data_IF_403625821390
#
_entry.id   IF_403625821390
#
_cell.length_a   1.000
_cell.length_b   1.000
_cell.length_c   1.000
_cell.angle_alpha   90.00
_cell.angle_beta   90.00
_cell.angle_gamma   90.00
#
_symmetry.space_group_name_H-M   'P 1'
#
loop_
_entity.id
_entity.type
_entity.pdbx_description
1 polymer ?
#
# COMPACT_ATOMS: atom_id res chain seq x y z
N UNK A 1 5.34 -15.31 4.24
CA UNK A 1 5.39 -14.00 5.35
C UNK A 1 5.26 -15.09 6.81
N UNK A 2 5.44 -14.41 7.63
CA UNK A 2 5.74 -15.09 9.01
C UNK A 2 4.36 -15.09 9.82
N UNK A 3 4.27 -15.61 10.88
CA UNK A 3 2.86 -14.83 11.34
C UNK A 3 3.27 -14.27 12.33
N UNK A 4 2.19 -12.73 12.90
CA UNK A 4 3.04 -12.17 13.58
C UNK A 4 2.00 -12.15 14.83
N UNK A 5 2.34 -11.79 16.33
CA UNK A 5 2.04 -11.78 17.49
C UNK A 5 1.18 -11.21 17.70
N UNK A 6 0.49 -11.41 18.76
CA UNK A 6 -0.49 -10.82 18.94
C UNK A 6 -0.99 -9.37 19.52
N UNK A 7 0.28 -8.70 20.53
CA UNK A 7 1.08 -7.77 20.34
C UNK A 7 0.95 -6.90 19.78
N UNK A 8 1.87 -7.22 18.12
CA UNK A 8 1.73 -6.77 17.02
C UNK A 8 0.76 -6.13 16.08
N UNK A 9 -0.38 -7.17 16.24
CA UNK A 9 -1.78 -6.79 15.55
C UNK A 9 -2.63 -5.63 17.09
N UNK A 10 -2.43 -5.55 18.17
CA UNK A 10 -2.74 -5.02 19.24
C UNK A 10 -2.55 -3.44 18.60
N UNK A 11 -1.27 -3.28 18.89
CA UNK A 11 -0.26 -2.35 18.06
C UNK A 11 -1.07 -1.78 17.06
N UNK A 12 -1.17 -2.49 15.66
CA UNK A 12 -1.63 -1.92 14.62
C UNK A 12 -2.71 -1.47 14.52
N UNK A 13 -3.80 -2.02 15.39
CA UNK A 13 -4.86 -1.81 15.41
C UNK A 13 -5.42 -0.30 15.98
N UNK A 14 -4.53 -0.64 17.25
CA UNK A 14 -4.75 0.42 18.09
C UNK A 14 -3.98 1.83 17.60
N UNK A 15 -2.97 1.75 16.47
CA UNK A 15 -2.62 2.73 15.92
C UNK A 15 -3.81 3.39 15.13
N UNK A 16 -4.30 2.78 13.96
CA UNK A 16 -5.09 2.90 13.37
C UNK A 16 -6.36 3.53 13.97
N UNK A 17 -6.67 3.19 15.06
CA UNK A 17 -8.00 3.11 15.85
C UNK A 17 -7.64 4.97 16.05
N UNK A 18 -6.65 5.19 17.05
CA UNK A 18 -5.96 6.30 17.41
C UNK A 18 -5.58 7.72 15.96
N UNK A 19 -5.41 7.21 15.24
CA UNK A 19 -5.55 8.25 13.58
C UNK A 19 -6.15 8.12 12.99
N UNK A 20 -7.68 7.36 12.63
CA UNK A 20 -7.83 6.84 11.50
C UNK A 20 -8.54 8.71 11.33
N UNK A 21 -9.03 9.79 12.28
CA UNK A 21 -9.94 10.76 11.84
C UNK A 21 -8.97 11.66 11.57
N UNK A 22 -7.85 11.69 12.08
CA UNK A 22 -6.76 12.65 11.69
C UNK A 22 -6.11 12.48 10.56
N UNK A 23 -6.04 11.61 9.80
CA UNK A 23 -4.97 11.05 8.77
C UNK A 23 -4.23 9.68 9.03
N UNK A 24 -3.47 8.93 8.24
CA UNK A 24 -2.42 8.42 8.75
C UNK A 24 -1.28 8.99 7.48
N UNK A 25 0.28 8.73 7.71
CA UNK A 25 1.03 9.35 6.98
C UNK A 25 1.67 7.81 7.54
N UNK A 26 1.84 7.45 5.84
CA UNK A 26 2.64 6.10 5.91
C UNK A 26 4.15 6.21 6.44
N UNK A 27 4.60 7.25 6.13
CA UNK A 27 6.10 7.29 6.99
C UNK A 27 6.39 7.05 8.18
N UNK A 28 4.88 7.77 9.23
CA UNK A 28 4.71 7.58 10.76
C UNK A 28 4.56 6.61 11.26
N UNK A 29 3.39 6.31 10.38
CA UNK A 29 3.38 4.57 10.78
C UNK A 29 4.12 3.57 10.66
N UNK A 30 4.46 3.62 9.47
CA UNK A 30 6.00 2.48 9.36
C UNK A 30 6.99 3.11 10.12
N UNK A 31 7.75 3.67 10.49
CA UNK A 31 8.09 4.29 11.45
C UNK A 31 7.78 3.72 12.98
N UNK A 32 6.76 3.81 13.24
CA UNK A 32 6.03 3.80 14.59
C UNK A 32 5.99 1.78 14.57
N UNK A 33 6.07 1.42 13.99
CA UNK A 33 6.08 -0.31 13.72
C UNK A 33 7.08 -1.23 13.78
N UNK A 34 7.84 -0.39 12.85
CA UNK A 34 9.32 -0.83 13.21
C UNK A 34 10.12 -0.38 14.00
N UNK A 35 10.56 0.66 14.78
CA UNK A 35 10.84 0.84 15.78
C UNK A 35 9.94 -0.36 17.04
N UNK A 36 8.75 -0.46 17.22
CA UNK A 36 8.40 -1.08 18.37
C UNK A 36 8.41 -2.78 17.95
N UNK A 37 8.72 -2.66 16.75
CA UNK A 37 8.42 -4.78 16.30
C UNK A 37 9.78 -5.24 15.58
N UNK A 38 10.70 -3.94 14.71
CA UNK A 38 11.67 -4.33 14.07
C UNK A 38 11.15 -5.17 12.85
N UNK A 39 10.86 -4.83 12.15
CA UNK A 39 9.40 -5.19 10.89
C UNK A 39 9.52 -4.28 10.07
N UNK A 40 9.83 -4.00 9.22
CA UNK A 40 9.73 -3.19 7.68
C UNK A 40 8.49 -3.29 7.06
N UNK A 41 7.49 -3.00 7.60
CA UNK A 41 5.73 -3.26 7.13
C UNK A 41 5.03 -2.26 6.39
N UNK A 42 5.65 -3.00 4.75
CA UNK A 42 5.36 -2.08 3.73
C UNK A 42 3.37 -2.08 3.53
N UNK A 43 3.52 -3.75 3.51
CA UNK A 43 2.42 -3.90 3.29
C UNK A 43 0.92 -3.95 4.00
N UNK A 44 1.43 -3.86 5.38
CA UNK A 44 0.79 -3.48 6.32
C UNK A 44 0.01 -2.29 6.53
N UNK A 45 0.99 -1.56 6.43
CA UNK A 45 1.59 0.31 6.83
C UNK A 45 0.68 1.11 5.35
N UNK A 46 0.90 0.17 4.35
CA UNK A 46 -0.28 0.65 3.34
C UNK A 46 -1.51 0.52 3.40
N UNK A 47 -1.74 -0.64 3.70
CA UNK A 47 -3.09 -0.90 3.82
C UNK A 47 -3.87 -0.28 5.00
N UNK A 48 -3.51 0.06 5.96
CA UNK A 48 -4.11 1.10 7.01
C UNK A 48 -3.91 2.07 6.49
N UNK A 49 -3.22 2.74 5.48
CA UNK A 49 -3.58 4.12 5.01
C UNK A 49 -4.57 4.48 4.12
N UNK A 50 -4.57 2.83 3.39
CA UNK A 50 -5.56 2.88 2.18
C UNK A 50 -7.09 2.58 2.88
N UNK A 51 -7.13 2.36 4.07
CA UNK A 51 -8.56 2.47 4.68
C UNK A 51 -9.29 3.24 4.88
N UNK A 52 -8.28 4.66 5.56
CA UNK A 52 -8.23 6.18 5.61
C UNK A 52 -8.65 6.69 4.74
N UNK A 53 -7.48 6.40 3.58
CA UNK A 53 -7.83 7.43 2.44
C UNK A 53 -7.64 6.54 0.88
N UNK A 54 -9.06 6.20 0.44
CA UNK A 54 -8.64 5.06 -0.51
C UNK A 54 -7.98 5.28 -1.78
N UNK A 55 -7.55 6.46 -1.76
CA UNK A 55 -7.06 6.48 -3.12
C UNK A 55 -5.32 6.83 -3.01
N UNK A 56 -4.80 6.26 -1.48
CA UNK A 56 -3.45 5.41 -2.04
C UNK A 56 -3.60 4.56 -2.57
N UNK A 57 -2.18 3.98 -2.97
CA UNK A 57 -2.48 2.82 -3.63
C UNK A 57 -1.89 1.57 -2.01
N UNK A 58 -2.13 0.35 -2.14
CA UNK A 58 -2.02 -0.63 -1.15
C UNK A 58 -0.48 -1.46 -1.82
N UNK A 59 0.54 -1.40 -1.03
CA UNK A 59 1.99 -1.79 -1.29
C UNK A 59 1.89 -3.37 -1.42
N UNK A 60 1.42 -4.25 -2.85
CA UNK A 60 1.77 -5.63 -2.73
C UNK A 60 2.74 -5.86 -3.74
N UNK A 61 3.35 -6.86 -3.63
CA UNK A 61 4.62 -7.26 -4.07
C UNK A 61 4.34 -7.52 -5.81
N UNK A 62 3.50 -8.13 -5.80
CA UNK A 62 2.64 -8.60 -6.86
C UNK A 62 2.34 -7.36 -7.72
N UNK A 63 1.99 -6.53 -7.75
CA UNK A 63 1.76 -5.37 -8.27
C UNK A 63 2.90 -4.25 -8.61
N UNK A 64 3.71 -4.31 -7.22
CA UNK A 64 4.61 -3.40 -7.01
C UNK A 64 5.99 -3.82 -7.89
N UNK A 65 6.41 -5.17 -7.70
CA UNK A 65 7.68 -5.60 -8.61
C UNK A 65 7.07 -6.22 -9.91
N UNK A 66 5.93 -6.48 -9.86
CA UNK A 66 5.19 -6.87 -11.23
C UNK A 66 4.82 -5.95 -12.50
N UNK A 67 4.65 -5.25 -11.75
CA UNK A 67 3.75 -3.80 -12.69
C UNK A 67 4.70 -3.18 -12.77
N UNK A 68 5.81 -2.67 -11.57
CA UNK A 68 6.55 -0.98 -11.74
C UNK A 68 7.54 -1.49 -11.17
N UNK A 69 7.98 -2.84 -10.94
CA UNK A 69 9.61 -2.85 -11.02
C UNK A 69 10.10 -2.40 -9.57
N UNK A 70 9.30 -2.39 -8.65
CA UNK A 70 10.13 -1.73 -7.29
C UNK A 70 9.78 -2.85 -5.95
N UNK A 71 10.87 -2.61 -5.70
CA UNK A 71 11.02 -3.53 -4.77
C UNK A 71 11.34 -3.33 -3.40
N UNK A 72 11.19 -4.03 -2.12
CA UNK A 72 11.29 -3.39 -1.25
C UNK A 72 12.94 -3.73 -0.75
N UNK A 73 13.16 -2.63 0.34
CA UNK A 73 14.71 -2.88 0.75
C UNK A 73 14.62 -4.77 1.79
N UNK A 74 16.06 -5.03 1.15
CA UNK A 74 16.44 -6.14 1.53
C UNK A 74 16.10 -6.06 3.06
N UNK A 75 16.68 -7.46 3.91
CA UNK A 75 16.56 -7.15 5.42
C UNK A 75 17.75 -7.23 5.94
N UNK A 76 18.81 -6.94 4.90
CA UNK A 76 20.39 -6.92 4.81
C UNK A 76 20.64 -4.85 4.61
N UNK A 77 19.86 -4.30 4.26
CA UNK A 77 20.04 -3.25 3.69
C UNK A 77 20.55 -2.46 4.84
N UNK A 78 21.29 -1.25 4.98
CA UNK A 78 21.55 0.02 5.44
C UNK A 78 20.41 0.73 5.47
N UNK A 79 19.69 1.64 6.35
CA UNK A 79 19.11 2.74 6.16
C UNK A 79 17.50 2.05 5.83
N UNK A 80 17.34 0.83 6.04
CA UNK A 80 16.15 0.25 6.00
C UNK A 80 14.62 1.49 6.15
N UNK A 81 14.77 1.59 7.06
CA UNK A 81 13.74 2.42 7.63
C UNK A 81 13.10 3.41 6.37
N UNK A 82 14.07 4.12 6.42
CA UNK A 82 14.30 5.66 5.09
C UNK A 82 14.13 4.84 3.71
N UNK A 83 14.80 4.16 3.59
CA UNK A 83 14.67 3.62 2.16
C UNK A 83 13.09 2.92 1.51
N UNK A 84 12.53 2.12 2.73
CA UNK A 84 11.37 1.97 2.82
C UNK A 84 10.42 2.87 2.39
N UNK A 85 10.53 3.96 3.25
CA UNK A 85 9.88 5.14 3.08
C UNK A 85 10.10 5.90 1.60
N UNK A 86 11.18 5.97 0.90
CA UNK A 86 11.33 6.53 -0.22
C UNK A 86 10.66 5.37 -1.33
N UNK A 87 10.75 4.33 -1.33
CA UNK A 87 10.18 3.43 -2.39
C UNK A 87 8.68 3.82 -2.16
N UNK A 88 8.40 3.84 -1.26
CA UNK A 88 6.99 4.10 -0.95
C UNK A 88 6.38 5.18 -1.72
N UNK A 89 6.86 6.10 -1.90
CA UNK A 89 7.02 7.54 -2.09
C UNK A 89 7.01 7.31 -3.39
N UNK A 90 7.81 6.91 -3.99
CA UNK A 90 8.57 6.35 -5.28
C UNK A 90 7.31 5.44 -5.91
N UNK A 91 6.82 4.74 -5.44
CA UNK A 91 5.35 4.17 -5.85
C UNK A 91 4.19 4.52 -5.65
N UNK A 92 3.73 5.86 -4.90
CA UNK A 92 2.85 6.57 -5.26
C UNK A 92 3.56 7.75 -6.10
N UNK A 93 4.02 8.05 -6.67
CA UNK A 93 4.13 9.15 -7.98
C UNK A 93 4.09 8.11 -9.07
N UNK A 94 5.18 6.93 -9.16
CA UNK A 94 4.89 5.75 -10.88
C UNK A 94 3.26 5.71 -10.85
N UNK A 95 2.62 5.14 -9.74
CA UNK A 95 1.49 4.91 -9.72
C UNK A 95 0.04 6.16 -9.87
N UNK A 96 0.21 7.29 -9.70
CA UNK A 96 -0.26 8.53 -9.76
C UNK A 96 -0.11 8.65 -11.46
N UNK A 97 1.27 8.57 -11.79
CA UNK A 97 1.29 8.87 -13.36
C UNK A 97 0.75 7.69 -14.33
N UNK A 98 0.27 6.55 -13.86
CA UNK A 98 0.00 5.28 -14.49
C UNK A 98 -1.54 5.93 -14.49
N UNK A 99 -2.03 5.83 -13.26
CA UNK A 99 -3.43 6.40 -12.98
C UNK A 99 -4.28 7.13 -14.54
N UNK A 100 -3.48 7.89 -14.74
CA UNK A 100 -3.71 9.27 -15.81
C UNK A 100 -3.61 8.56 -17.10
N UNK A 101 -2.75 7.25 -18.15
CA UNK A 101 -2.51 6.61 -19.02
C UNK A 101 -3.93 5.74 -19.46
N UNK A 102 -4.28 6.09 -20.75
CA UNK A 102 -5.32 5.31 -21.64
C UNK A 102 -5.29 3.87 -21.03
N UNK A 103 -4.45 2.99 -20.80
CA UNK A 103 -4.05 1.53 -20.32
C UNK A 103 -4.55 1.08 -18.93
N UNK A 104 -4.69 2.48 -18.16
CA UNK A 104 -5.31 2.31 -16.48
C UNK A 104 -7.03 2.64 -16.66
N UNK A 105 -7.06 4.07 -17.41
CA UNK A 105 -8.64 4.08 -17.98
C UNK A 105 -9.64 3.20 -18.38
N UNK A 106 -9.23 2.29 -19.25
CA UNK A 106 -9.52 1.25 -19.98
C UNK A 106 -9.48 -0.42 -18.88
N UNK A 107 -8.72 -0.54 -17.79
CA UNK A 107 -8.70 -1.24 -16.82
C UNK A 107 -9.94 -0.73 -16.05
N UNK A 108 -9.76 0.90 -15.51
CA UNK A 108 -10.97 0.97 -14.63
C UNK A 108 -12.14 0.38 -15.11
N UNK A 109 -12.45 0.94 -16.61
CA UNK A 109 -13.47 0.96 -17.42
C UNK A 109 -13.99 -0.73 -17.17
N UNK A 110 -13.01 -1.17 -17.66
CA UNK A 110 -13.27 -3.36 -17.20
C UNK A 110 -13.79 -3.60 -16.11
N UNK A 111 -13.21 -2.65 -14.85
CA UNK A 111 -14.02 -3.35 -13.68
C UNK A 111 -15.07 -2.70 -13.48
N UNK A 112 -15.23 -1.84 -13.86
CA UNK A 112 -16.61 -1.67 -13.53
C UNK A 112 -18.01 -2.02 -14.95
N UNK A 113 -16.90 -2.23 -15.95
CA UNK A 113 -18.29 -3.77 -16.44
C UNK A 113 -18.47 -4.78 -15.93
N UNK A 114 -17.35 -5.34 -15.41
CA UNK A 114 -17.62 -6.28 -14.57
C UNK A 114 -18.08 -6.04 -13.53
N UNK A 115 -17.95 -5.31 -12.53
CA UNK A 115 -18.88 -5.23 -11.13
C UNK A 115 -19.20 -4.43 -11.11
N UNK A 116 -20.45 -3.88 -11.86
CA UNK A 116 -21.67 -2.93 -12.04
C UNK A 116 -22.07 -2.44 -10.54
N UNK A 117 -21.85 -1.29 -10.10
CA UNK A 117 -22.69 -0.68 -9.07
C UNK A 117 -21.63 -0.87 -7.32
N UNK A 118 -20.68 -1.33 -7.90
CA UNK A 118 -19.25 -1.22 -6.74
C UNK A 118 -18.95 0.06 -6.51
N UNK A 119 -19.15 0.73 -5.29
CA UNK A 119 -18.68 1.67 -5.33
C UNK A 119 -17.25 1.96 -4.17
N UNK A 120 -16.15 2.05 -5.12
CA UNK A 120 -14.91 2.10 -4.61
C UNK A 120 -13.89 3.25 -5.29
N UNK A 121 -13.01 3.39 -4.70
CA UNK A 121 -11.80 4.29 -4.89
C UNK A 121 -11.45 3.81 -6.77
N UNK A 122 -11.03 4.30 -7.45
CA UNK A 122 -10.18 4.66 -8.94
C UNK A 122 -9.10 3.25 -8.96
N UNK A 123 -8.79 3.81 -7.33
CA UNK A 123 -6.90 3.56 -7.06
C UNK A 123 -7.10 2.26 -6.54
N UNK A 124 -8.41 1.61 -5.93
CA UNK A 124 -9.35 0.20 -5.80
C UNK A 124 -9.43 -0.56 -7.04
N UNK A 125 -10.07 -0.12 -7.85
CA UNK A 125 -10.32 -0.71 -8.96
C UNK A 125 -9.29 -1.10 -9.42
N UNK A 126 -8.25 -0.26 -10.04
CA UNK A 126 -6.82 -0.54 -10.71
C UNK A 126 -5.94 -1.39 -9.66
N UNK A 127 -5.99 -1.58 -8.86
CA UNK A 127 -5.31 -2.33 -7.90
C UNK A 127 -5.34 -3.93 -8.14
N UNK A 128 -7.19 -4.32 -8.10
CA UNK A 128 -7.52 -5.39 -8.05
C UNK A 128 -7.52 -5.81 -9.75
N UNK A 129 -7.80 -5.03 -10.80
CA UNK A 129 -7.14 -4.83 -11.97
C UNK A 129 -6.01 -5.86 -12.49
N UNK A 130 -4.76 -4.89 -11.58
CA UNK A 130 -3.19 -5.11 -11.61
C UNK A 130 -2.71 -6.39 -11.30
N UNK A 131 -3.66 -6.65 -9.96
CA UNK A 131 -3.50 -7.23 -9.12
C UNK A 131 -3.63 -8.65 -9.67
N UNK A 132 -4.95 -9.21 -10.64
CA UNK A 132 -5.49 -9.91 -11.50
C UNK A 132 -4.68 -10.91 -12.66
N UNK A 133 -3.71 -9.98 -13.26
CA UNK A 133 -2.54 -9.52 -14.27
C UNK A 133 -1.54 -9.77 -13.91
N UNK A 134 -1.28 -10.67 -12.74
CA UNK A 134 -0.31 -11.28 -12.45
C UNK A 134 0.56 -12.51 -13.38
#
# INVERSE_FOLDING_TARGET
MGRRTEAYYNDYYQYLQQNKETGISFSKALTYLYQKHGRLEMSFVSKMVAIVNPDFPIWDSIVTKGHFGIIAPYANEKNRLEKGIEKYEQYCCCYDTYMRSALAKEKIAEFEKLFPGVDISNTKKLDFMLWQER
#
